data_IF_804138130398
#
_entry.id   IF_804138130398
#
_cell.length_a   1.000
_cell.length_b   1.000
_cell.length_c   1.000
_cell.angle_alpha   90.00
_cell.angle_beta   90.00
_cell.angle_gamma   90.00
#
_symmetry.space_group_name_H-M   'P 1'
#
loop_
_entity.id
_entity.type
_entity.pdbx_description
1 polymer ?
#
# COMPACT_ATOMS: atom_id res chain seq x y z
N UNK A 1 16.22 11.04 -24.62
CA UNK A 1 16.00 11.40 -23.31
C UNK A 1 15.20 12.12 -22.87
N UNK A 2 14.17 12.23 -23.82
CA UNK A 2 12.72 12.79 -23.99
C UNK A 2 11.47 12.08 -23.82
N UNK A 3 12.06 10.71 -23.89
CA UNK A 3 10.88 9.70 -24.17
C UNK A 3 10.52 8.85 -22.51
N UNK A 4 11.57 9.12 -21.57
CA UNK A 4 11.02 7.97 -20.47
C UNK A 4 10.31 8.85 -19.47
N UNK A 5 10.35 10.25 -19.34
CA UNK A 5 9.66 10.91 -18.43
C UNK A 5 8.22 11.13 -18.64
N UNK A 6 8.33 11.34 -20.74
CA UNK A 6 6.72 11.68 -20.63
C UNK A 6 5.68 10.17 -20.35
N UNK A 7 6.14 8.79 -20.16
CA UNK A 7 5.66 7.96 -19.74
C UNK A 7 4.97 7.73 -18.64
N UNK A 8 6.37 8.65 -17.72
CA UNK A 8 6.30 8.60 -16.18
C UNK A 8 4.78 9.61 -15.71
N UNK A 9 4.88 10.75 -16.19
CA UNK A 9 3.95 11.48 -16.26
C UNK A 9 2.88 11.05 -16.69
N UNK A 10 2.50 10.32 -17.22
CA UNK A 10 1.11 9.99 -17.75
C UNK A 10 0.45 8.81 -17.26
N UNK A 11 1.59 7.84 -16.30
CA UNK A 11 1.51 6.90 -15.56
C UNK A 11 0.84 7.38 -14.32
N UNK A 12 1.67 8.66 -13.82
CA UNK A 12 1.48 9.03 -12.62
C UNK A 12 -0.13 10.00 -12.36
N UNK A 13 -0.20 10.57 -13.77
CA UNK A 13 -1.80 11.11 -14.40
C UNK A 13 -2.52 10.46 -14.41
N UNK A 14 -2.22 8.96 -14.94
CA UNK A 14 -3.63 8.14 -15.43
C UNK A 14 -4.27 8.17 -13.69
N UNK A 15 -3.20 7.29 -13.16
CA UNK A 15 -3.53 6.59 -11.72
C UNK A 15 -4.03 7.59 -10.78
N UNK A 16 -3.44 9.17 -10.54
CA UNK A 16 -3.64 10.06 -9.68
C UNK A 16 -5.52 10.40 -10.26
N UNK A 17 -6.21 10.21 -11.29
CA UNK A 17 -7.69 10.45 -11.65
C UNK A 17 -8.40 9.68 -10.16
N UNK A 18 -9.16 10.50 -9.85
CA UNK A 18 -10.13 10.09 -8.88
C UNK A 18 -11.29 9.40 -8.93
N UNK A 19 -11.21 8.19 -10.52
CA UNK A 19 -11.98 7.31 -10.57
C UNK A 19 -11.58 6.07 -10.46
N UNK A 20 -12.86 5.55 -9.96
CA UNK A 20 -12.62 4.04 -9.30
C UNK A 20 -12.19 2.86 -10.24
N UNK A 21 -12.09 2.93 -11.24
CA UNK A 21 -11.90 2.03 -12.16
C UNK A 21 -10.57 2.39 -12.26
N UNK A 22 -9.80 3.96 -11.96
CA UNK A 22 -8.46 3.68 -12.63
C UNK A 22 -7.76 3.22 -11.49
N UNK A 23 -8.43 3.12 -10.54
CA UNK A 23 -7.65 2.78 -8.90
C UNK A 23 -7.43 1.00 -9.20
N UNK A 24 -8.87 0.84 -9.98
CA UNK A 24 -8.73 -1.13 -10.06
C UNK A 24 -7.54 -1.21 -11.36
N UNK A 25 -7.72 -0.57 -12.21
CA UNK A 25 -6.23 -0.34 -12.84
C UNK A 25 -5.06 -0.91 -12.56
N UNK A 26 -5.09 0.23 -11.71
CA UNK A 26 -3.27 0.83 -11.15
C UNK A 26 -3.12 -0.37 -10.16
N UNK A 27 -4.32 -1.17 -9.29
CA UNK A 27 -4.34 -1.83 -8.51
C UNK A 27 -3.76 -3.47 -9.23
N UNK A 28 -4.49 -3.52 -9.90
CA UNK A 28 -4.44 -4.74 -11.32
C UNK A 28 -2.68 -4.70 -11.63
N UNK A 29 -2.35 -3.47 -11.96
CA UNK A 29 -1.41 -3.64 -12.71
C UNK A 29 -0.01 -3.58 -11.69
N UNK A 30 -0.35 -2.95 -10.78
CA UNK A 30 0.51 -3.27 -9.21
C UNK A 30 0.73 -4.55 -8.55
N UNK A 31 -0.05 -5.12 -8.35
CA UNK A 31 -0.50 -6.41 -7.78
C UNK A 31 0.04 -7.61 -8.43
N UNK A 32 -0.96 -7.57 -9.67
CA UNK A 32 -1.18 -8.53 -10.85
C UNK A 32 0.03 -8.82 -11.92
N UNK A 33 -0.03 -7.51 -12.18
CA UNK A 33 1.01 -7.29 -13.07
C UNK A 33 2.35 -7.66 -13.17
N UNK A 34 2.84 -8.13 -14.22
CA UNK A 34 4.34 -8.50 -14.42
C UNK A 34 4.96 -7.27 -15.35
N UNK A 35 4.77 -6.82 -16.19
CA UNK A 35 5.11 -6.17 -17.39
C UNK A 35 5.39 -4.74 -17.15
N UNK A 36 5.25 -3.96 -15.66
CA UNK A 36 6.05 -2.61 -15.51
C UNK A 36 7.12 -3.07 -15.62
N UNK A 37 7.48 -1.71 -15.72
CA UNK A 37 9.34 -1.11 -15.58
C UNK A 37 9.38 -0.90 -13.89
N UNK A 38 10.43 -0.93 -13.29
CA UNK A 38 10.48 -0.77 -11.69
C UNK A 38 9.91 0.64 -11.67
N UNK A 39 10.40 1.53 -12.75
CA UNK A 39 10.00 3.41 -12.49
C UNK A 39 8.97 3.28 -12.22
N UNK A 40 7.76 2.72 -13.51
CA UNK A 40 6.40 2.07 -14.04
C UNK A 40 5.61 2.22 -12.73
N UNK A 41 5.67 0.98 -12.28
CA UNK A 41 5.81 0.29 -10.70
C UNK A 41 5.49 1.49 -9.77
N UNK A 42 7.00 2.21 -9.23
CA UNK A 42 7.21 3.16 -8.53
C UNK A 42 5.72 4.35 -8.32
N UNK A 43 6.07 4.62 -9.81
CA UNK A 43 4.84 5.21 -10.17
C UNK A 43 3.36 5.52 -10.13
N UNK A 44 2.98 3.99 -10.21
CA UNK A 44 1.27 3.67 -10.17
C UNK A 44 1.19 3.50 -8.97
N UNK A 45 2.20 2.96 -7.70
CA UNK A 45 1.99 2.96 -6.69
C UNK A 45 1.65 4.54 -5.68
N UNK A 46 2.72 5.25 -6.15
CA UNK A 46 2.54 6.64 -5.87
C UNK A 46 1.53 7.45 -6.23
N UNK A 47 0.82 7.24 -7.71
CA UNK A 47 -0.44 7.68 -7.63
C UNK A 47 -1.77 6.90 -7.76
N UNK A 48 -1.90 5.64 -7.10
CA UNK A 48 -2.33 4.90 -6.43
C UNK A 48 -2.78 5.87 -4.60
N UNK A 49 -1.87 5.67 -3.70
CA UNK A 49 -1.98 6.24 -2.47
C UNK A 49 -2.16 7.88 -2.63
N UNK A 50 -2.06 8.41 -3.76
CA UNK A 50 -2.50 9.89 -3.70
C UNK A 50 -4.31 10.12 -3.56
N UNK A 51 -4.54 9.10 -4.06
CA UNK A 51 -6.10 9.18 -4.01
C UNK A 51 -6.74 9.83 -2.20
N UNK A 52 -7.73 10.32 -2.33
CA UNK A 52 -8.79 10.21 -1.17
C UNK A 52 -9.05 8.65 -0.85
N UNK A 53 -9.20 9.29 0.61
CA UNK A 53 -9.01 7.71 1.61
C UNK A 53 -10.20 6.83 1.31
N UNK A 54 -11.44 7.38 0.89
CA UNK A 54 -13.01 6.74 0.35
C UNK A 54 -12.24 5.71 -0.78
N UNK A 55 -11.74 5.99 -1.88
CA UNK A 55 -11.55 5.61 -2.79
C UNK A 55 -9.93 4.58 -2.56
N UNK A 56 -9.59 4.23 -1.62
CA UNK A 56 -8.42 3.82 -0.79
C UNK A 56 -8.92 2.62 0.03
N UNK A 57 -10.10 2.95 0.53
CA UNK A 57 -10.86 1.91 1.72
C UNK A 57 -10.88 0.91 1.35
N UNK A 58 -11.56 0.57 0.16
CA UNK A 58 -11.85 -0.92 -0.71
C UNK A 58 -10.82 -1.78 -0.98
N UNK A 59 -9.76 -1.06 -0.53
CA UNK A 59 -8.15 -1.86 -1.19
C UNK A 59 -7.26 -2.21 0.20
N UNK A 60 -8.06 -2.10 1.35
CA UNK A 60 -7.45 -2.41 2.70
C UNK A 60 -7.17 -3.89 2.98
N UNK A 61 -8.41 -4.88 2.78
CA UNK A 61 -8.35 -5.82 2.80
C UNK A 61 -7.98 -6.83 1.75
N UNK A 62 -7.96 -6.65 0.48
CA UNK A 62 -6.99 -7.20 -0.68
C UNK A 62 -5.93 -6.64 -0.48
N UNK A 63 -5.05 -5.56 -0.04
CA UNK A 63 -3.97 -5.53 0.32
C UNK A 63 -3.08 -6.62 1.50
N UNK A 64 -3.68 -7.25 2.29
CA UNK A 64 -3.39 -8.13 3.53
C UNK A 64 -3.60 -9.56 2.44
N UNK A 65 -4.41 -9.72 1.93
CA UNK A 65 -4.91 -11.25 1.35
C UNK A 65 -3.63 -11.46 -0.09
N UNK A 66 -3.10 -9.72 -0.54
CA UNK A 66 -2.35 -10.52 -1.60
C UNK A 66 -0.91 -10.47 -1.27
N UNK A 67 -0.22 -10.21 -0.09
CA UNK A 67 0.89 -10.11 0.64
C UNK A 67 1.73 -11.07 0.46
N UNK A 68 0.77 -12.44 0.95
CA UNK A 68 1.73 -13.76 0.39
C UNK A 68 2.41 -13.87 -0.99
N UNK A 69 1.36 -13.98 -2.10
CA UNK A 69 1.15 -14.19 -3.36
C UNK A 69 1.88 -13.07 -4.30
N UNK A 70 2.34 -11.58 -3.77
CA UNK A 70 2.61 -10.78 -3.90
C UNK A 70 4.92 -11.12 -3.58
N UNK A 71 4.52 -11.78 -2.57
CA UNK A 71 6.00 -12.01 -2.35
C UNK A 71 6.11 -13.42 -3.17
N UNK A 72 5.95 -14.41 -3.14
CA UNK A 72 6.30 -15.46 -3.88
C UNK A 72 6.27 -15.56 -5.28
N UNK A 73 5.73 -14.94 -6.03
CA UNK A 73 5.30 -14.65 -7.43
C UNK A 73 6.67 -13.33 -7.96
N UNK A 74 7.32 -12.54 -6.97
CA UNK A 74 7.97 -11.42 -7.29
C UNK A 74 9.44 -11.20 -6.90
N UNK A 75 10.49 -11.01 -7.54
CA UNK A 75 11.92 -10.60 -6.93
C UNK A 75 11.10 -9.95 -5.08
N UNK A 76 11.98 -9.85 -4.43
CA UNK A 76 12.39 -9.58 -3.30
C UNK A 76 12.17 -7.94 -3.11
N UNK A 77 13.24 -7.59 -3.97
CA UNK A 77 12.93 -6.10 -4.28
C UNK A 77 11.88 -5.67 -4.50
N UNK A 78 11.40 -6.40 -5.91
CA UNK A 78 10.01 -5.47 -6.18
C UNK A 78 8.49 -6.06 -5.07
N UNK A 79 8.74 -6.83 -4.72
CA UNK A 79 7.69 -7.76 -3.54
C UNK A 79 8.04 -6.40 -2.29
N UNK A 80 9.17 -6.05 -2.24
CA UNK A 80 9.12 -5.44 -1.04
C UNK A 80 8.87 -3.79 -1.40
N UNK A 81 9.19 -3.61 -2.22
CA UNK A 81 8.87 -2.44 -2.96
C UNK A 81 7.23 -2.14 -2.78
N UNK A 82 6.41 -2.92 -3.38
CA UNK A 82 5.02 -2.86 -3.41
C UNK A 82 4.12 -2.98 -1.96
N UNK A 83 4.98 -3.83 -1.28
CA UNK A 83 4.53 -4.25 -0.09
C UNK A 83 4.17 -2.95 1.07
N UNK A 84 5.79 -2.02 1.04
CA UNK A 84 5.87 -1.05 1.68
C UNK A 84 4.89 0.37 0.83
N UNK A 85 4.67 0.10 -0.63
CA UNK A 85 3.94 1.63 -1.08
C UNK A 85 2.81 1.36 -0.78
N UNK A 86 2.06 0.36 -0.92
CA UNK A 86 0.58 -0.09 -1.04
C UNK A 86 -0.23 0.12 0.34
N UNK A 87 0.85 -0.38 1.43
CA UNK A 87 0.17 -0.29 2.94
C UNK A 87 -0.20 0.93 3.32
N UNK A 88 -1.79 1.08 3.92
CA UNK A 88 -2.92 1.63 3.86
C UNK A 88 -2.49 2.93 5.33
N UNK A 89 -1.54 2.91 4.52
CA UNK A 89 -0.51 4.62 6.18
C UNK A 89 -1.73 5.66 5.93
N UNK A 90 -1.95 6.33 5.54
CA UNK A 90 -3.33 7.35 5.25
C UNK A 90 -4.16 7.03 5.49
N UNK A 91 -4.44 6.90 6.98
CA UNK A 91 -5.50 7.03 8.20
C UNK A 91 -5.88 7.92 8.67
N UNK A 92 -7.27 7.92 8.57
CA UNK A 92 -7.99 9.55 9.70
C UNK A 92 -8.30 8.65 11.11
N UNK A 93 -7.78 9.29 12.53
CA UNK A 93 -8.32 8.35 13.79
C UNK A 93 -9.51 9.51 14.21
N UNK A 94 -11.01 8.40 13.88
CA UNK A 94 -11.68 9.18 14.24
C UNK A 94 -11.81 9.36 16.14
N UNK A 95 -12.49 10.63 16.49
CA UNK A 95 -12.91 11.40 17.45
C UNK A 95 -13.06 10.57 18.40
N UNK A 96 -12.01 10.49 19.59
CA UNK A 96 -12.43 9.69 21.03
C UNK A 96 -11.84 7.63 20.44
N UNK A 97 -11.29 7.81 19.26
CA UNK A 97 -10.60 5.86 19.30
C UNK A 97 -9.33 6.24 19.97
N UNK A 98 -9.04 4.80 20.37
CA UNK A 98 -7.39 4.84 20.53
C UNK A 98 -6.39 4.30 19.68
N UNK A 99 -6.07 5.06 19.17
CA UNK A 99 -4.64 4.65 17.81
C UNK A 99 -4.59 3.70 17.67
N UNK A 100 -4.35 2.13 18.73
CA UNK A 100 -3.85 0.83 18.90
C UNK A 100 -5.13 -0.09 18.30
N UNK A 101 -6.73 0.63 18.25
CA UNK A 101 -7.93 0.02 18.24
C UNK A 101 -7.92 0.71 16.70
N UNK A 102 -7.49 1.11 15.43
CA UNK A 102 -7.72 1.42 14.68
C UNK A 102 -7.74 0.17 14.11
N UNK A 103 -8.61 0.06 12.93
CA UNK A 103 -9.12 -1.07 12.30
C UNK A 103 -8.20 -1.28 11.16
N UNK A 104 -7.04 -0.70 10.52
CA UNK A 104 -6.38 -0.73 9.88
C UNK A 104 -4.94 -1.37 10.89
N UNK A 105 -4.75 -1.21 12.14
CA UNK A 105 -3.59 -1.26 12.97
C UNK A 105 -3.85 -3.28 13.75
N UNK A 106 -4.93 -3.44 14.01
CA UNK A 106 -5.73 -4.52 14.60
C UNK A 106 -5.84 -5.18 12.92
N UNK A 107 -5.91 -4.95 12.00
CA UNK A 107 -5.97 -5.86 10.89
C UNK A 107 -4.47 -6.01 10.69
N UNK A 108 -3.51 -5.51 10.82
CA UNK A 108 -1.93 -5.43 10.55
C UNK A 108 -1.41 -6.88 11.54
N UNK A 109 -1.85 -6.44 12.99
CA UNK A 109 -1.80 -7.16 13.97
C UNK A 109 -1.80 -8.32 14.20
N UNK A 110 -3.43 -8.90 13.41
CA UNK A 110 -4.40 -9.94 13.25
C UNK A 110 -3.19 -10.63 11.74
N UNK A 111 -2.91 -10.21 10.91
CA UNK A 111 -2.28 -10.63 9.70
C UNK A 111 -0.66 -11.05 10.40
N UNK A 112 0.24 -10.53 10.98
CA UNK A 112 1.20 -10.74 11.69
C UNK A 112 1.03 -11.88 12.51
N UNK A 113 0.07 -12.26 13.29
CA UNK A 113 -0.40 -13.25 14.63
C UNK A 113 -0.49 -14.52 13.30
N UNK A 114 -1.59 -14.46 12.76
CA UNK A 114 -2.20 -15.43 11.60
C UNK A 114 -0.58 -16.11 10.97
N UNK A 115 -0.08 -15.07 10.20
CA UNK A 115 1.63 -15.62 9.56
C UNK A 115 2.71 -15.78 9.64
N UNK A 116 2.93 -16.27 11.20
CA UNK A 116 4.17 -16.56 11.63
C UNK A 116 5.32 -17.00 10.85
N UNK A 117 4.35 -17.85 10.09
CA UNK A 117 6.02 -18.49 9.05
C UNK A 117 6.03 -18.13 7.79
N UNK A 118 5.82 -16.57 7.37
CA UNK A 118 5.79 -15.73 6.65
C UNK A 118 7.37 -15.32 6.47
N UNK A 119 7.85 -15.00 5.33
CA UNK A 119 9.00 -14.52 5.19
C UNK A 119 9.66 -13.85 6.20
N UNK A 120 10.53 -13.75 6.45
CA UNK A 120 10.69 -12.88 7.91
C UNK A 120 11.37 -11.16 7.40
N UNK A 121 11.77 -11.09 6.36
CA UNK A 121 11.69 -9.45 4.99
C UNK A 121 10.39 -9.20 5.39
N UNK A 122 9.45 -9.77 4.69
CA UNK A 122 8.02 -9.71 4.93
C UNK A 122 7.55 -9.01 6.11
N UNK A 123 7.90 -10.06 6.99
CA UNK A 123 7.24 -9.87 8.26
C UNK A 123 7.68 -8.20 8.45
N UNK A 124 8.94 -8.17 8.89
CA UNK A 124 9.61 -6.70 9.46
C UNK A 124 9.22 -5.99 8.50
N UNK A 125 8.74 -5.73 7.25
CA UNK A 125 7.93 -4.72 6.50
C UNK A 125 7.20 -4.40 7.12
N UNK A 126 5.93 -5.52 7.39
CA UNK A 126 4.85 -5.16 7.83
C UNK A 126 4.83 -5.06 9.32
N UNK A 127 5.69 -5.25 9.90
CA UNK A 127 6.04 -4.55 11.54
C UNK A 127 6.50 -2.73 11.70
N UNK A 128 7.44 -2.41 10.62
CA UNK A 128 7.92 -0.98 10.41
C UNK A 128 6.50 -0.24 9.64
N UNK A 129 5.79 -0.80 8.90
CA UNK A 129 4.34 -0.01 8.48
C UNK A 129 3.84 0.55 9.82
N UNK A 130 3.60 -1.31 10.26
CA UNK A 130 2.55 -1.01 11.32
C UNK A 130 3.04 0.13 12.50
N UNK A 131 4.29 0.22 12.86
CA UNK A 131 4.91 1.09 13.74
C UNK A 131 4.65 2.52 13.41
N UNK A 132 4.77 2.95 12.04
CA UNK A 132 4.54 4.09 11.42
C UNK A 132 3.48 4.71 11.26
N UNK A 133 2.62 3.59 10.97
CA UNK A 133 0.73 3.88 11.00
C UNK A 133 0.51 4.72 12.57
N UNK A 134 0.86 3.43 13.55
CA UNK A 134 0.91 3.91 15.21
C UNK A 134 1.47 5.13 15.45
N UNK A 135 2.04 5.57 15.15
CA UNK A 135 3.06 7.09 15.65
C UNK A 135 2.14 8.17 14.57
N UNK A 136 1.52 8.08 13.45
CA UNK A 136 0.55 8.86 12.52
C UNK A 136 -0.46 9.29 13.22
N UNK A 137 -1.18 8.06 13.81
CA UNK A 137 -2.78 8.00 14.72
C UNK A 137 -2.27 8.55 16.06
N UNK A 138 -1.32 8.02 16.71
CA UNK A 138 -1.15 8.65 17.88
C UNK A 138 -0.74 10.02 17.36
N UNK A 139 0.05 11.09 16.52
CA UNK A 139 -0.01 12.18 16.52
C UNK A 139 -1.55 12.97 16.67
N UNK A 140 -1.98 12.57 15.40
CA UNK A 140 -3.86 13.11 15.78
C UNK A 140 -4.13 12.90 16.74
N UNK A 141 -4.20 12.03 17.77
CA UNK A 141 -4.84 12.00 19.17
C UNK A 141 -4.74 13.01 19.97
N UNK A 142 -3.17 13.84 19.76
CA UNK A 142 -2.97 15.03 20.26
C UNK A 142 -2.94 15.93 20.14
N UNK A 143 -4.02 16.02 18.64
CA UNK A 143 -4.13 17.37 17.94
C UNK A 143 -5.57 17.59 18.33
#
# INVERSE_FOLDING_TARGET
LGDVYKRQGHATALAARPEPAVKAAAWQDAVEGAALSNQLLSATIVGFTTAPAALLAPYVEPYFECLRSVWDNRSIEISSRIVRGLFPLAQDLAAGTIPEQHPVVVRTDTWLEANIDAPRALRRIIVEQRSHLLRALTAQARH
#
